data_IF_704558268750
#
_entry.id   IF_704558268750
#
_cell.length_a   1.000
_cell.length_b   1.000
_cell.length_c   1.000
_cell.angle_alpha   90.00
_cell.angle_beta   90.00
_cell.angle_gamma   90.00
#
_symmetry.space_group_name_H-M   'P 1'
#
loop_
_entity.id
_entity.type
_entity.pdbx_description
1 polymer ?
#
# COMPACT_ATOMS: atom_id res chain seq x y z
N UNK A 1 25.85 32.60 7.77
CA UNK A 1 26.39 30.71 7.64
C UNK A 1 26.27 30.44 9.15
N UNK A 2 25.86 29.09 9.32
CA UNK A 2 24.88 28.29 8.61
C UNK A 2 23.89 27.37 9.67
N UNK A 3 23.19 27.45 9.08
CA UNK A 3 21.97 26.56 9.87
C UNK A 3 22.12 25.30 9.42
N UNK A 4 22.91 24.27 10.72
CA UNK A 4 22.38 22.32 10.43
C UNK A 4 20.73 22.39 9.86
N UNK A 5 20.54 22.36 8.82
CA UNK A 5 19.70 21.25 8.81
C UNK A 5 19.44 20.06 8.96
N UNK A 6 19.15 19.73 10.36
CA UNK A 6 19.18 17.86 10.63
C UNK A 6 17.87 17.25 10.29
N UNK A 7 17.72 16.44 9.51
CA UNK A 7 16.13 15.82 9.37
C UNK A 7 16.62 14.22 10.18
N UNK A 8 16.20 14.58 11.25
CA UNK A 8 16.18 13.95 12.16
C UNK A 8 14.84 13.43 12.63
N UNK A 9 13.70 14.39 12.61
CA UNK A 9 12.74 13.85 13.74
C UNK A 9 11.02 14.34 12.43
N UNK A 10 11.02 13.69 11.56
CA UNK A 10 9.27 13.15 11.49
C UNK A 10 8.82 12.20 11.19
N UNK A 11 9.15 10.87 12.18
CA UNK A 11 8.22 9.65 12.76
C UNK A 11 7.79 10.01 14.05
N UNK A 12 7.20 11.33 14.43
CA UNK A 12 6.40 11.21 15.24
C UNK A 12 5.08 10.91 15.07
N UNK A 13 4.69 9.56 15.88
CA UNK A 13 3.61 9.15 16.31
C UNK A 13 2.25 9.49 15.87
N UNK A 14 1.53 9.30 14.91
CA UNK A 14 0.68 9.10 14.59
C UNK A 14 0.27 7.40 14.46
N UNK A 15 -0.18 6.70 15.71
CA UNK A 15 -1.39 6.63 16.19
C UNK A 15 -2.24 7.24 15.75
N UNK A 16 -2.72 6.71 14.25
CA UNK A 16 -3.80 6.77 13.86
C UNK A 16 -4.85 6.28 14.46
N UNK A 17 -5.59 6.27 15.46
CA UNK A 17 -6.77 5.81 15.32
C UNK A 17 -7.46 5.99 14.10
N UNK A 18 -7.09 4.94 12.80
CA UNK A 18 -7.84 4.57 11.51
C UNK A 18 -8.85 3.80 12.12
N UNK A 19 -9.90 3.24 11.70
CA UNK A 19 -10.69 2.41 11.83
C UNK A 19 -10.22 1.60 11.13
N UNK A 20 -9.96 -0.06 11.62
CA UNK A 20 -9.15 -1.34 11.28
C UNK A 20 -10.37 -1.50 9.65
N UNK A 21 -9.75 -1.06 8.36
CA UNK A 21 -10.43 -1.25 7.84
C UNK A 21 -10.40 -2.24 7.47
N UNK A 22 -11.49 -3.40 7.98
CA UNK A 22 -11.52 -4.74 7.38
C UNK A 22 -11.83 -5.00 5.63
N UNK A 23 -10.45 -5.36 5.47
CA UNK A 23 -10.47 -5.53 4.03
C UNK A 23 -10.69 -6.87 3.53
N UNK A 24 -11.75 -6.94 3.33
CA UNK A 24 -12.38 -8.50 3.05
C UNK A 24 -11.48 -8.64 1.43
N UNK A 25 -11.75 -10.06 1.26
CA UNK A 25 -11.18 -10.91 0.20
C UNK A 25 -12.12 -10.28 -1.17
N UNK A 26 -13.42 -10.03 -1.20
CA UNK A 26 -14.38 -9.66 -2.28
C UNK A 26 -14.21 -8.12 -2.81
N UNK A 27 -13.40 -7.55 -1.48
CA UNK A 27 -13.20 -5.54 -1.87
C UNK A 27 -12.12 -5.63 -3.09
N UNK A 28 -12.68 -4.86 -3.95
CA UNK A 28 -12.09 -4.61 -5.00
C UNK A 28 -11.37 -3.10 -4.64
N UNK A 29 -9.92 -3.58 -4.78
CA UNK A 29 -9.06 -2.46 -4.20
C UNK A 29 -8.22 -1.32 -5.56
N UNK A 30 -8.25 0.06 -4.94
CA UNK A 30 -7.78 0.72 -6.44
C UNK A 30 -6.41 1.96 -5.71
N UNK A 31 -6.07 2.20 -6.36
CA UNK A 31 -5.23 3.27 -5.77
C UNK A 31 -6.02 4.51 -5.59
N UNK A 32 -5.72 5.48 -4.43
CA UNK A 32 -6.79 6.54 -4.26
C UNK A 32 -6.48 7.57 -5.61
N UNK A 33 -7.31 8.50 -6.01
CA UNK A 33 -6.93 9.63 -6.70
C UNK A 33 -5.58 10.44 -6.87
N UNK A 34 -5.05 10.80 -5.33
CA UNK A 34 -3.76 11.53 -4.71
C UNK A 34 -2.99 10.45 -4.55
N UNK A 35 -2.88 9.25 -4.84
CA UNK A 35 -2.23 8.22 -4.82
C UNK A 35 -1.63 7.86 -6.24
N UNK A 36 0.07 7.96 -6.78
CA UNK A 36 1.09 7.72 -7.76
C UNK A 36 2.14 6.82 -7.54
N UNK A 37 2.15 5.39 -8.00
CA UNK A 37 2.90 4.37 -8.03
C UNK A 37 4.19 4.82 -9.11
N UNK A 38 5.42 5.04 -8.70
CA UNK A 38 6.76 5.57 -9.80
C UNK A 38 7.29 4.24 -9.48
N UNK A 39 8.13 4.11 -10.29
CA UNK A 39 9.06 2.77 -10.32
C UNK A 39 10.75 3.46 -10.26
N UNK A 40 11.56 3.65 -9.23
CA UNK A 40 12.40 4.73 -9.57
C UNK A 40 13.72 3.24 -9.54
N UNK A 41 14.70 3.32 -9.82
CA UNK A 41 16.13 2.02 -10.05
C UNK A 41 15.30 0.79 -9.94
N UNK A 42 15.63 -0.02 -9.30
CA UNK A 42 15.09 -1.21 -8.90
C UNK A 42 13.97 -1.64 -7.50
N UNK A 43 13.03 -0.47 -7.94
CA UNK A 43 11.92 -0.24 -6.72
C UNK A 43 10.91 0.23 -6.96
N UNK A 44 9.77 0.77 -6.19
CA UNK A 44 8.73 1.53 -6.32
C UNK A 44 8.61 2.47 -5.28
N UNK A 45 8.11 3.43 -5.89
CA UNK A 45 8.09 4.72 -4.68
C UNK A 45 6.46 5.00 -4.47
N UNK A 46 5.64 5.31 -3.84
CA UNK A 46 4.13 5.57 -3.71
C UNK A 46 4.42 7.63 -3.75
N UNK A 47 4.02 8.24 -4.61
CA UNK A 47 3.57 9.93 -4.02
C UNK A 47 2.05 10.00 -3.53
N UNK A 48 2.12 10.45 -2.51
CA UNK A 48 0.84 11.28 -2.26
C UNK A 48 0.66 12.52 -2.29
N UNK A 49 0.06 13.11 -3.75
CA UNK A 49 0.09 14.33 -4.07
C UNK A 49 -0.52 15.36 -3.38
N UNK A 50 -1.44 14.91 -1.96
CA UNK A 50 -2.18 15.74 -1.30
C UNK A 50 -1.17 16.07 -0.23
N UNK A 51 -0.21 15.37 0.39
CA UNK A 51 0.68 15.25 1.39
C UNK A 51 2.06 15.93 1.09
N UNK A 52 2.24 15.46 -0.58
CA UNK A 52 3.64 15.21 -0.99
C UNK A 52 4.57 14.16 -0.32
N UNK A 53 3.91 13.69 0.32
CA UNK A 53 4.76 12.30 1.31
C UNK A 53 5.13 11.30 0.01
N UNK A 54 6.54 10.63 0.42
CA UNK A 54 6.42 9.67 -0.52
C UNK A 54 6.70 8.46 0.51
N UNK A 55 6.10 7.55 -0.12
CA UNK A 55 6.33 5.78 0.48
C UNK A 55 7.75 5.20 -0.35
N UNK A 56 8.42 4.58 0.16
CA UNK A 56 9.52 3.42 -0.40
C UNK A 56 8.79 1.66 -0.57
N UNK A 57 8.44 1.40 -1.31
CA UNK A 57 7.54 0.18 -1.37
C UNK A 57 8.98 -1.10 -1.20
N UNK A 58 8.59 -2.15 -0.67
CA UNK A 58 9.70 -3.29 -0.39
C UNK A 58 9.27 -4.11 -1.87
N UNK A 59 9.72 -5.37 -2.73
CA UNK A 59 9.50 -5.73 -3.73
C UNK A 59 7.48 -6.48 -3.75
N UNK A 60 7.58 -7.12 -2.27
CA UNK A 60 5.82 -7.19 -2.11
C UNK A 60 5.17 -6.60 -2.20
N UNK A 61 5.17 -5.25 -1.91
CA UNK A 61 4.21 -4.19 -1.69
C UNK A 61 4.21 -3.50 -3.49
N UNK A 62 5.21 -3.52 -3.92
CA UNK A 62 5.45 -3.54 -5.82
C UNK A 62 4.58 -4.34 -6.12
N UNK A 63 4.93 -5.79 -5.95
CA UNK A 63 4.15 -6.29 -7.11
C UNK A 63 2.49 -6.48 -6.76
N UNK A 64 2.34 -5.98 -5.63
CA UNK A 64 0.53 -5.77 -4.92
C UNK A 64 0.04 -5.11 -5.76
N UNK A 65 0.64 -3.56 -6.08
CA UNK A 65 0.41 -2.23 -5.86
C UNK A 65 0.24 -2.31 -7.74
N UNK A 66 0.85 -3.55 -8.17
CA UNK A 66 1.31 -3.15 -9.67
C UNK A 66 -0.33 -4.00 -10.32
N UNK A 67 -0.70 -5.12 -9.30
CA UNK A 67 -2.12 -5.73 -9.42
C UNK A 67 -3.09 -5.06 -9.01
N UNK A 68 -2.99 -4.14 -8.04
CA UNK A 68 -4.11 -2.96 -7.98
C UNK A 68 -4.71 -1.97 -9.34
N UNK A 69 -5.25 -2.62 -10.11
CA UNK A 69 -5.89 -1.87 -11.08
C UNK A 69 -7.54 -1.11 -10.78
N UNK A 70 -7.82 -1.36 -9.53
CA UNK A 70 -9.50 -1.03 -9.40
C UNK A 70 -10.32 -1.43 -10.01
N UNK A 71 -10.23 -2.56 -10.48
CA UNK A 71 -11.13 -3.75 -11.21
C UNK A 71 -11.03 -5.32 -10.46
N UNK A 72 -9.53 -5.90 -9.55
CA UNK A 72 -9.83 -6.91 -9.58
C UNK A 72 -10.04 -7.00 -7.56
N UNK A 73 -10.33 -8.09 -6.86
CA UNK A 73 -10.59 -7.86 -6.03
C UNK A 73 -9.46 -8.30 -5.47
N UNK A 74 -9.50 -8.40 -3.89
CA UNK A 74 -7.98 -8.94 -2.75
C UNK A 74 -7.67 -10.29 -3.22
N UNK A 75 -8.67 -11.03 -3.55
CA UNK A 75 -8.46 -12.42 -3.57
C UNK A 75 -8.07 -13.18 -4.69
N UNK A 76 -8.57 -12.29 -5.89
CA UNK A 76 -7.70 -12.19 -7.68
C UNK A 76 -6.59 -11.79 -7.46
N UNK A 77 -5.99 -10.79 -6.49
CA UNK A 77 -4.77 -10.57 -6.12
C UNK A 77 -4.08 -11.67 -5.60
N UNK A 78 -4.68 -11.58 -4.82
CA UNK A 78 -3.53 -12.81 -3.94
C UNK A 78 -3.40 -14.04 -4.36
N UNK A 79 -4.41 -14.89 -5.35
CA UNK A 79 -4.12 -16.00 -6.27
C UNK A 79 -3.40 -15.53 -7.22
N UNK A 80 -3.20 -14.37 -7.83
CA UNK A 80 -1.91 -13.96 -8.78
C UNK A 80 -0.70 -13.90 -7.95
N UNK A 81 -0.13 -13.27 -7.06
CA UNK A 81 0.64 -12.85 -6.42
C UNK A 81 1.25 -14.76 -5.51
N UNK A 82 -0.45 -15.61 -5.04
CA UNK A 82 0.41 -16.86 -4.56
C UNK A 82 1.08 -17.81 -5.82
N UNK A 83 0.70 -17.65 -6.96
CA UNK A 83 0.95 -18.35 -8.02
C UNK A 83 2.51 -17.96 -8.09
N UNK A 84 3.02 -16.27 -8.53
CA UNK A 84 4.06 -15.64 -8.58
C UNK A 84 5.16 -16.15 -7.69
N UNK A 85 4.88 -15.79 -6.75
CA UNK A 85 5.53 -15.97 -5.53
C UNK A 85 5.91 -17.47 -4.91
N UNK A 86 5.18 -18.46 -5.18
CA UNK A 86 5.02 -19.80 -4.78
C UNK A 86 4.77 -20.00 -3.30
N UNK A 87 3.92 -18.97 -2.93
CA UNK A 87 3.69 -19.04 -1.67
C UNK A 87 1.83 -19.21 -1.45
N UNK A 88 1.83 -20.32 0.15
CA UNK A 88 0.42 -20.57 0.72
C UNK A 88 -0.65 -19.27 0.09
N UNK A 89 -1.96 -19.59 -0.59
CA UNK A 89 -2.83 -18.60 -0.63
C UNK A 89 -3.60 -17.93 0.97
N UNK A 90 -3.67 -19.20 1.98
CA UNK A 90 -4.23 -18.70 3.29
C UNK A 90 -3.45 -17.94 3.96
N UNK A 91 -1.99 -18.16 3.98
CA UNK A 91 -1.05 -16.97 4.43
C UNK A 91 -0.82 -15.94 4.12
N UNK A 92 -0.80 -15.75 2.72
CA UNK A 92 -0.69 -14.81 1.95
C UNK A 92 -1.92 -13.95 1.62
N UNK A 93 -3.19 -13.88 1.86
CA UNK A 93 -4.40 -13.78 2.50
C UNK A 93 -4.10 -12.78 3.48
N UNK A 94 -4.21 -13.32 4.71
CA UNK A 94 -3.75 -12.59 5.99
C UNK A 94 -3.09 -11.87 5.62
N UNK A 95 -1.79 -11.50 5.10
CA UNK A 95 -0.78 -10.95 5.15
C UNK A 95 -1.18 -9.53 3.99
N UNK A 96 -1.62 -9.74 3.01
CA UNK A 96 -2.51 -9.11 1.93
C UNK A 96 -3.01 -8.29 2.79
N UNK A 97 -4.09 -9.00 3.39
CA UNK A 97 -5.52 -8.09 4.21
C UNK A 97 -4.96 -7.10 5.18
N UNK A 98 -3.79 -7.43 5.80
CA UNK A 98 -3.43 -6.43 6.61
C UNK A 98 -2.63 -5.35 5.84
N UNK A 99 -1.67 -5.57 4.88
CA UNK A 99 -0.79 -4.72 3.94
C UNK A 99 -2.25 -3.95 3.23
N UNK A 100 -2.87 -4.37 2.66
CA UNK A 100 -4.11 -3.35 2.38
C UNK A 100 -4.70 -2.45 3.60
N UNK A 101 -5.35 -3.13 4.46
CA UNK A 101 -5.49 -1.96 5.25
C UNK A 101 -5.14 -0.74 5.93
N UNK A 102 -3.52 -1.15 5.95
CA UNK A 102 -2.87 -0.22 6.45
C UNK A 102 -2.34 0.59 5.46
N UNK A 103 -1.94 0.73 3.90
CA UNK A 103 -2.58 0.81 2.56
C UNK A 103 -3.46 2.25 3.00
N UNK A 104 -4.93 1.39 2.95
CA UNK A 104 -5.79 2.32 3.18
C UNK A 104 -5.80 3.24 4.30
N UNK A 105 -5.62 3.12 5.39
CA UNK A 105 -5.19 3.46 6.83
C UNK A 105 -4.10 5.07 6.18
N UNK A 106 -3.28 4.74 5.14
CA UNK A 106 -2.26 5.62 5.20
C UNK A 106 -2.98 6.88 3.78
N UNK A 107 -3.34 6.17 3.12
CA UNK A 107 -4.83 7.31 2.01
C UNK A 107 -3.58 7.08 0.85
N UNK A 108 -3.21 5.49 0.80
CA UNK A 108 -2.30 5.07 -0.76
C UNK A 108 -3.27 4.20 -1.68
N UNK A 109 -4.51 3.37 -0.96
CA UNK A 109 -5.74 2.85 -1.62
C UNK A 109 -6.85 3.78 -1.24
N UNK A 110 -7.71 4.00 -1.81
CA UNK A 110 -8.81 4.45 -1.75
C UNK A 110 -9.59 3.70 -1.26
N UNK A 111 -10.73 3.98 -0.17
CA UNK A 111 -11.25 3.10 0.71
C UNK A 111 -12.06 1.80 -0.53
N UNK A 112 -12.71 0.64 -0.22
CA UNK A 112 -12.53 -0.26 -0.79
C UNK A 112 -14.27 -0.03 -1.02
N UNK A 113 -14.41 0.15 -2.28
CA UNK A 113 -16.04 -0.07 -2.13
C UNK A 113 -16.85 -1.59 -2.09
N UNK A 114 -18.46 -1.96 -1.62
CA UNK A 114 -18.40 -2.88 -0.88
C UNK A 114 -19.26 -3.84 -2.81
#
# INVERSE_FOLDING_TARGET
>A
MDRPASPRYLLSRKMVEGSMAQIGSEMVLRLADDASVQHVGDGAVVLLARSGQLYTCNGTTEAFLDKVDGARSLDQIVVLLSDEFEVDKGTLDQDMAALAAELVSEGILADPAP
#
